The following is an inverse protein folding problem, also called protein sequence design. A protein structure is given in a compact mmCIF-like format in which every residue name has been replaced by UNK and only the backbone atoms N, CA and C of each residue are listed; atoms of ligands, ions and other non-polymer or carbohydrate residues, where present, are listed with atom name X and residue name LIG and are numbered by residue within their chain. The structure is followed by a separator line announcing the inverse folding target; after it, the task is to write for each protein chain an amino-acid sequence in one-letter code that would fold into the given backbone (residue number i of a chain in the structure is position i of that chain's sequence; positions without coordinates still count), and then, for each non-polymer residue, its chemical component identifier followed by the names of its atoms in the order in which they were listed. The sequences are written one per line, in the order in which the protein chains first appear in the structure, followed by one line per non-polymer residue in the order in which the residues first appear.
data_IF_724317579146
#
_entry.id   IF_724317579146
#
_cell.length_a   1.000
_cell.length_b   1.000
_cell.length_c   1.000
_cell.angle_alpha   90.00
_cell.angle_beta   90.00
_cell.angle_gamma   90.00
#
_symmetry.space_group_name_H-M   'P 1'
#
loop_
_entity.id
_entity.type
_entity.pdbx_description
1 polymer ?
#
# COMPACT_ATOMS: atom_id res chain seq x y z
N UNK A 1 -35.82 -10.02 -43.85
CA UNK A 1 -34.89 -8.68 -43.59
C UNK A 1 -35.14 -8.79 -41.43
N UNK A 2 -35.96 -9.67 -41.41
CA UNK A 2 -35.78 -9.71 -39.81
C UNK A 2 -34.40 -10.28 -39.22
N UNK A 3 -33.65 -11.10 -39.66
CA UNK A 3 -32.58 -11.65 -39.07
C UNK A 3 -31.14 -10.59 -38.43
N UNK A 4 -30.90 -9.32 -39.41
CA UNK A 4 -30.07 -8.34 -39.27
C UNK A 4 -30.28 -7.66 -38.09
N UNK A 5 -31.72 -7.34 -37.42
CA UNK A 5 -31.85 -6.50 -36.48
C UNK A 5 -31.28 -7.18 -34.82
N UNK A 6 -31.48 -8.71 -34.80
CA UNK A 6 -30.76 -9.37 -33.44
C UNK A 6 -29.47 -9.32 -33.44
N UNK A 7 -28.62 -8.95 -34.54
CA UNK A 7 -27.56 -9.17 -34.27
C UNK A 7 -26.86 -8.15 -33.46
N UNK A 8 -27.50 -6.98 -33.85
CA UNK A 8 -27.04 -5.68 -33.32
C UNK A 8 -26.84 -5.48 -32.42
N UNK A 9 -28.38 -6.01 -31.35
CA UNK A 9 -28.52 -5.98 -29.81
C UNK A 9 -27.62 -6.83 -29.19
N UNK A 10 -26.56 -7.98 -29.47
CA UNK A 10 -25.71 -8.87 -28.78
C UNK A 10 -24.35 -8.22 -28.47
N UNK A 11 -23.74 -6.93 -29.43
CA UNK A 11 -23.00 -5.78 -29.36
C UNK A 11 -22.58 -4.84 -28.23
N UNK A 12 -23.87 -4.91 -28.03
CA UNK A 12 -24.11 -3.62 -26.74
C UNK A 12 -24.01 -4.34 -25.50
N UNK A 13 -23.68 -5.38 -25.05
CA UNK A 13 -23.50 -5.85 -23.85
C UNK A 13 -22.13 -6.52 -22.89
N UNK A 14 -21.26 -5.77 -23.68
CA UNK A 14 -19.52 -6.15 -23.37
C UNK A 14 -19.73 -4.85 -22.79
N UNK A 15 -18.47 -4.88 -22.15
CA UNK A 15 -18.03 -3.67 -21.64
C UNK A 15 -18.70 -2.99 -20.23
N UNK A 16 -19.60 -3.58 -19.15
CA UNK A 16 -19.24 -3.06 -17.93
C UNK A 16 -17.86 -4.28 -16.76
N UNK A 17 -16.93 -3.89 -17.46
CA UNK A 17 -16.02 -4.43 -16.34
C UNK A 17 -16.04 -3.53 -15.48
N UNK A 18 -16.87 -3.92 -14.09
CA UNK A 18 -16.31 -3.48 -12.47
C UNK A 18 -14.75 -3.84 -12.14
N UNK A 19 -14.44 -2.56 -12.43
CA UNK A 19 -12.99 -2.41 -11.83
C UNK A 19 -13.01 -2.43 -10.34
N UNK A 20 -12.54 -4.02 -10.02
CA UNK A 20 -12.47 -4.96 -8.89
C UNK A 20 -11.06 -3.92 -8.15
N UNK A 21 -11.40 -3.55 -7.19
CA UNK A 21 -10.00 -2.49 -6.80
C UNK A 21 -9.13 -3.75 -6.72
N UNK A 22 -7.99 -3.89 -7.29
CA UNK A 22 -6.43 -4.53 -7.56
C UNK A 22 -6.62 -4.30 -5.34
N UNK A 23 -6.58 -6.11 -5.18
CA UNK A 23 -5.67 -6.03 -3.68
C UNK A 23 -4.24 -6.03 -3.68
N UNK A 24 -3.84 -4.94 -3.11
CA UNK A 24 -2.56 -4.72 -2.77
C UNK A 24 -2.14 -5.67 -1.31
N UNK A 25 -1.12 -6.49 -1.59
CA UNK A 25 -0.83 -7.59 -0.71
C UNK A 25 1.02 -7.20 -0.66
N UNK A 26 1.61 -6.58 0.32
CA UNK A 26 3.02 -6.25 0.13
C UNK A 26 3.03 -7.90 1.74
N UNK A 27 4.00 -8.25 1.16
CA UNK A 27 5.06 -8.93 2.38
C UNK A 27 6.21 -8.30 2.80
N UNK A 28 6.61 -9.16 4.69
CA UNK A 28 7.60 -8.61 4.42
C UNK A 28 8.90 -9.98 4.81
N UNK A 29 10.22 -9.09 3.83
CA UNK A 29 11.06 -10.56 3.83
C UNK A 29 11.77 -10.48 4.96
N UNK A 30 12.95 -11.66 5.22
CA UNK A 30 14.25 -11.36 6.25
C UNK A 30 14.93 -10.67 6.07
N UNK A 31 15.33 -9.35 5.34
CA UNK A 31 16.01 -8.37 4.56
C UNK A 31 15.64 -7.38 5.24
N UNK A 32 13.88 -7.19 5.49
CA UNK A 32 13.48 -5.79 6.26
C UNK A 32 12.87 -5.18 4.86
N UNK A 33 12.55 -5.97 4.21
CA UNK A 33 11.96 -4.82 2.71
C UNK A 33 10.95 -5.46 2.56
N UNK A 34 9.91 -4.97 1.73
CA UNK A 34 8.70 -4.68 1.62
C UNK A 34 8.88 -5.14 0.07
N UNK A 35 7.95 -6.77 -0.28
CA UNK A 35 7.80 -7.15 -2.05
C UNK A 35 6.53 -7.50 -1.98
N UNK A 36 5.75 -7.50 -3.34
CA UNK A 36 5.03 -8.20 -3.52
C UNK A 36 4.65 -9.22 -3.39
N UNK A 37 3.64 -10.10 -2.52
CA UNK A 37 3.31 -10.82 -2.72
C UNK A 37 3.13 -12.51 -4.15
N UNK A 38 2.67 -11.28 -4.82
CA UNK A 38 2.43 -12.28 -5.89
C UNK A 38 4.01 -12.88 -7.05
N UNK A 39 4.52 -11.65 -6.91
CA UNK A 39 5.55 -12.05 -7.78
C UNK A 39 6.60 -11.50 -7.00
N UNK A 40 7.02 -10.60 -6.05
CA UNK A 40 8.34 -10.38 -5.08
C UNK A 40 8.76 -9.25 -5.95
N UNK A 41 8.11 -8.71 -6.38
CA UNK A 41 8.54 -7.38 -7.31
C UNK A 41 8.53 -6.09 -5.91
N UNK A 42 9.37 -5.19 -6.37
CA UNK A 42 9.29 -4.07 -5.25
C UNK A 42 8.26 -3.31 -5.76
N UNK A 43 6.73 -3.41 -6.68
CA UNK A 43 5.70 -2.45 -6.66
C UNK A 43 4.63 -3.21 -7.25
N UNK A 44 3.81 -2.97 -6.96
CA UNK A 44 2.60 -2.92 -7.28
C UNK A 44 1.70 -1.95 -8.20
N UNK A 45 1.31 -2.96 -9.27
CA UNK A 45 0.77 -1.61 -10.40
C UNK A 45 -0.94 -1.58 -10.66
N UNK A 46 -1.53 -0.61 -10.28
CA UNK A 46 -3.22 -0.54 -10.63
C UNK A 46 -3.64 -0.02 -11.64
N UNK A 47 -4.41 -0.95 -12.57
CA UNK A 47 -5.11 -0.31 -13.42
C UNK A 47 -5.83 0.54 -13.55
N UNK A 48 -6.27 1.24 -13.97
CA UNK A 48 -7.69 2.50 -14.24
C UNK A 48 -7.59 3.25 -15.60
N UNK A 49 -8.93 1.73 -16.21
CA UNK A 49 -9.37 1.78 -17.66
C UNK A 49 -9.73 3.12 -18.27
N UNK A 50 -9.08 3.46 -19.04
CA UNK A 50 -9.78 4.91 -19.70
C UNK A 50 -9.43 6.11 -19.08
N UNK A 51 -9.05 6.26 -17.90
CA UNK A 51 -8.32 7.63 -17.76
C UNK A 51 -6.59 7.84 -17.89
N UNK A 52 -6.70 8.95 -18.19
CA UNK A 52 -5.28 9.88 -18.10
C UNK A 52 -4.40 10.03 -16.90
N UNK A 53 -3.31 10.06 -17.32
CA UNK A 53 -2.15 9.96 -16.20
C UNK A 53 -2.55 11.02 -15.25
N UNK A 54 -2.94 12.47 -16.00
CA UNK A 54 -2.68 13.18 -14.89
C UNK A 54 -4.99 13.43 -14.20
N UNK A 55 -6.11 12.60 -14.94
CA UNK A 55 -6.77 12.19 -13.37
C UNK A 55 -6.33 11.16 -12.61
N UNK A 56 -5.94 10.19 -12.77
CA UNK A 56 -4.96 9.29 -11.65
C UNK A 56 -4.52 9.94 -10.74
N UNK A 57 -3.34 10.50 -11.13
CA UNK A 57 -2.46 11.23 -10.24
C UNK A 57 -3.61 12.65 -9.40
N UNK A 58 -4.44 13.81 -10.10
CA UNK A 58 -5.58 13.96 -9.10
C UNK A 58 -6.56 13.56 -8.17
N UNK A 59 -6.56 12.34 -8.54
CA UNK A 59 -7.49 11.05 -7.66
C UNK A 59 -6.95 10.63 -6.59
N UNK A 60 -5.77 9.91 -6.83
CA UNK A 60 -4.33 9.94 -6.40
C UNK A 60 -4.05 10.85 -4.97
N UNK A 61 -4.16 12.15 -5.14
CA UNK A 61 -3.49 13.20 -4.60
C UNK A 61 -4.36 13.46 -3.43
N UNK A 62 -6.18 13.07 -4.01
CA UNK A 62 -7.15 13.11 -2.92
C UNK A 62 -7.39 12.36 -2.31
N UNK A 63 -6.91 11.13 -2.35
CA UNK A 63 -7.20 10.06 -1.75
C UNK A 63 -5.89 10.19 -0.66
N UNK A 64 -4.69 10.33 -1.07
CA UNK A 64 -4.02 10.13 0.21
C UNK A 64 -4.10 11.32 0.84
N UNK A 65 -4.74 13.03 0.23
CA UNK A 65 -5.03 14.36 1.59
C UNK A 65 -5.76 13.84 2.62
N UNK A 66 -6.84 12.68 2.08
CA UNK A 66 -7.96 12.53 2.87
C UNK A 66 -7.86 11.17 3.86
N UNK A 67 -6.92 10.67 3.65
CA UNK A 67 -6.28 9.53 4.40
C UNK A 67 -5.12 10.22 5.39
N UNK A 68 -4.84 11.24 6.12
CA UNK A 68 -4.24 12.32 6.89
C UNK A 68 -4.56 13.06 7.55
N UNK A 69 -4.33 13.65 8.56
CA UNK A 69 -5.14 14.84 9.19
C UNK A 69 -3.84 16.07 8.94
N UNK A 70 -2.95 15.62 8.44
CA UNK A 70 -2.02 16.63 8.41
C UNK A 70 -0.51 16.11 6.78
N UNK A 71 -2.08 16.43 5.75
CA UNK A 71 -1.14 16.09 4.40
C UNK A 71 0.04 17.22 4.10
N UNK A 72 -0.38 18.01 4.54
CA UNK A 72 1.34 19.44 4.07
C UNK A 72 2.40 18.73 4.17
N UNK A 73 2.46 18.07 5.46
CA UNK A 73 4.07 17.89 6.42
C UNK A 73 4.00 16.45 5.54
N UNK A 74 3.71 15.73 4.95
CA UNK A 74 4.25 14.67 4.70
C UNK A 74 3.86 14.19 3.24
N UNK A 75 3.39 15.10 2.14
CA UNK A 75 3.20 15.05 1.05
C UNK A 75 4.32 15.51 0.00
N UNK A 76 5.17 15.19 -0.81
CA UNK A 76 5.56 15.86 -1.47
C UNK A 76 5.53 15.16 -2.96
N UNK A 77 5.52 16.42 -3.97
CA UNK A 77 4.80 16.12 -5.30
C UNK A 77 5.83 16.53 -6.65
N UNK A 78 6.09 15.92 -7.28
CA UNK A 78 6.18 16.25 -8.77
C UNK A 78 4.88 16.07 -9.66
N UNK A 79 4.71 17.32 -10.44
CA UNK A 79 3.68 17.45 -11.05
C UNK A 79 3.17 16.78 -11.92
N UNK A 80 2.13 15.85 -11.94
CA UNK A 80 1.59 14.75 -12.62
C UNK A 80 2.53 13.65 -13.05
N UNK A 81 3.76 13.36 -12.25
CA UNK A 81 4.25 12.37 -12.22
C UNK A 81 4.19 11.56 -11.15
N UNK A 82 4.76 12.18 -9.87
CA UNK A 82 4.90 11.21 -8.87
C UNK A 82 4.64 12.12 -7.37
N UNK A 83 3.97 11.45 -6.69
CA UNK A 83 3.46 11.71 -5.38
C UNK A 83 4.42 11.26 -3.98
N UNK A 84 4.84 11.00 -3.43
CA UNK A 84 5.86 10.49 -2.32
C UNK A 84 5.31 11.08 -0.93
N UNK A 85 4.86 10.03 -0.42
CA UNK A 85 4.59 10.02 1.14
C UNK A 85 5.72 9.80 2.17
N UNK A 86 5.56 10.42 3.15
CA UNK A 86 6.58 10.74 4.31
C UNK A 86 5.90 10.32 5.62
N UNK A 87 5.70 9.01 6.03
CA UNK A 87 4.70 8.97 7.02
C UNK A 87 5.35 8.52 8.39
N UNK A 88 4.84 8.54 9.49
CA UNK A 88 4.91 7.61 10.74
C UNK A 88 3.64 7.04 10.91
N UNK A 89 3.76 5.14 11.38
CA UNK A 89 3.01 4.70 12.25
C UNK A 89 3.78 4.20 13.47
N UNK A 90 3.02 5.22 14.40
CA UNK A 90 3.70 5.10 15.86
C UNK A 90 3.59 3.49 16.88
N UNK A 91 2.65 2.80 16.14
CA UNK A 91 2.15 1.56 16.66
C UNK A 91 1.69 0.52 15.63
N UNK A 92 2.96 0.50 15.00
CA UNK A 92 2.48 -0.67 13.38
C UNK A 92 2.87 -2.12 14.22
N UNK A 93 3.44 -2.44 14.94
CA UNK A 93 3.38 -4.15 15.80
C UNK A 93 3.86 -4.03 17.23
N UNK A 94 3.82 -4.74 17.76
CA UNK A 94 4.20 -5.39 19.66
C UNK A 94 5.01 -6.85 19.33
N UNK A 95 6.01 -6.38 19.90
CA UNK A 95 7.07 -7.28 20.21
C UNK A 95 6.98 -8.02 21.67
N UNK A 96 6.67 -9.16 22.19
CA UNK A 96 6.59 -9.81 23.52
C UNK A 96 8.00 -9.71 24.06
N UNK A 97 8.84 -9.28 24.96
CA UNK A 97 10.04 -10.09 25.77
C UNK A 97 9.67 -9.99 27.52
N UNK A 98 9.73 -11.62 28.21
CA UNK A 98 9.65 -11.62 28.94
C UNK A 98 7.92 -11.58 29.61
N UNK A 99 6.67 -11.74 28.47
CA UNK A 99 5.29 -11.39 29.07
C UNK A 99 5.10 -10.05 28.64
N UNK A 100 6.32 -8.71 28.72
CA UNK A 100 5.80 -7.26 28.82
C UNK A 100 5.49 -6.99 27.30
N UNK A 101 4.75 -6.37 26.76
CA UNK A 101 4.52 -6.12 25.11
C UNK A 101 5.38 -4.79 24.85
N UNK A 102 5.52 -4.78 24.19
CA UNK A 102 6.98 -3.59 23.98
C UNK A 102 6.14 -3.16 21.91
N UNK A 103 5.54 -2.24 22.40
CA UNK A 103 5.29 -1.44 21.18
C UNK A 103 5.99 -0.64 20.15
N UNK A 104 6.00 -0.87 18.79
CA UNK A 104 7.35 -0.68 17.83
C UNK A 104 6.14 0.54 16.91
N UNK A 105 7.24 1.48 16.39
CA UNK A 105 6.35 2.26 15.39
C UNK A 105 7.72 2.24 13.88
N UNK A 106 7.40 3.25 13.12
CA UNK A 106 8.19 3.33 12.11
C UNK A 106 7.75 4.87 11.29
N UNK A 107 9.26 5.20 10.95
CA UNK A 107 8.98 6.06 9.71
C UNK A 107 8.67 5.38 8.34
N UNK A 108 8.19 6.09 7.20
CA UNK A 108 8.12 4.83 5.94
C UNK A 108 8.44 6.22 4.86
N UNK A 109 8.47 5.57 3.85
CA UNK A 109 8.23 6.43 2.55
C UNK A 109 7.86 5.47 1.43
N UNK A 110 6.64 6.25 0.77
CA UNK A 110 5.92 5.54 -0.34
C UNK A 110 6.39 5.96 -1.41
N UNK A 111 6.16 5.78 -2.43
CA UNK A 111 5.77 6.16 -4.21
C UNK A 111 4.84 5.73 -4.85
N UNK A 112 3.98 6.52 -5.27
CA UNK A 112 3.43 6.42 -6.39
C UNK A 112 3.53 7.14 -7.53
N UNK A 113 3.67 6.31 -8.27
CA UNK A 113 3.76 6.64 -10.14
C UNK A 113 2.94 6.74 -11.13
N UNK A 114 2.88 7.87 -12.15
CA UNK A 114 1.92 7.79 -12.93
C UNK A 114 1.56 7.39 -13.82
N UNK A 115 0.99 6.63 -14.85
CA UNK A 115 0.76 6.84 -16.46
C UNK A 115 -0.30 6.78 -17.07
N UNK A 116 -0.53 7.34 -18.31
CA UNK A 116 -2.07 6.91 -18.93
C UNK A 116 -2.72 5.40 -18.36
N UNK A 117 -4.03 5.06 -17.63
CA UNK A 117 -3.85 4.11 -18.01
C UNK A 117 -3.91 3.16 -16.16
N UNK A 118 -3.00 4.01 -15.36
CA UNK A 118 -2.32 2.83 -14.46
C UNK A 118 -1.36 3.55 -13.80
N UNK A 119 -1.44 3.50 -12.52
CA UNK A 119 -0.66 3.81 -11.12
C UNK A 119 0.52 2.77 -10.85
N UNK A 120 1.35 2.56 -10.53
CA UNK A 120 2.60 2.42 -9.78
C UNK A 120 2.70 2.39 -8.42
N UNK A 121 2.75 1.71 -7.24
CA UNK A 121 3.13 1.89 -5.94
C UNK A 121 4.42 0.91 -5.54
N UNK A 122 5.41 1.73 -5.14
CA UNK A 122 6.28 0.99 -4.59
C UNK A 122 6.19 0.80 -3.41
N UNK A 123 6.80 -0.26 -3.33
CA UNK A 123 6.98 -1.23 -1.37
C UNK A 123 7.26 -0.39 -0.91
N UNK A 124 6.63 -0.13 0.32
CA UNK A 124 6.81 0.96 1.61
C UNK A 124 8.46 0.79 1.97
N UNK A 125 9.12 1.73 1.84
CA UNK A 125 10.50 1.74 2.69
C UNK A 125 10.52 2.03 3.42
N UNK A 126 11.00 1.38 4.71
CA UNK A 126 10.99 1.73 6.25
C UNK A 126 12.81 2.19 6.44
N UNK A 127 12.00 3.82 6.78
CA UNK A 127 13.37 4.63 6.95
C UNK A 127 13.84 4.68 8.32
N UNK A 128 12.96 4.89 9.46
CA UNK A 128 13.04 4.41 10.66
C UNK A 128 12.32 3.76 11.71
N UNK A 129 12.94 2.97 12.08
CA UNK A 129 12.27 2.09 13.19
C UNK A 129 12.83 2.33 14.87
N UNK A 130 11.56 2.37 15.56
CA UNK A 130 11.61 2.46 17.11
C UNK A 130 10.65 2.24 17.76
N UNK A 131 11.32 2.06 19.09
CA UNK A 131 10.33 1.90 20.31
C UNK A 131 9.62 2.75 20.96
N UNK A 132 8.21 2.90 21.72
CA UNK A 132 7.78 3.23 22.67
C UNK A 132 9.41 4.24 23.38
N UNK A 133 9.47 5.21 23.09
CA UNK A 133 10.14 6.67 23.85
C UNK A 133 11.78 6.12 24.01
N UNK A 134 12.29 5.27 22.84
CA UNK A 134 13.73 5.10 22.69
C UNK A 134 13.61 5.16 20.91
N UNK A 135 14.60 6.06 20.58
CA UNK A 135 15.75 6.01 19.28
C UNK A 135 16.11 4.66 18.85
N UNK A 136 15.64 3.56 18.11
CA UNK A 136 16.48 2.58 17.56
C UNK A 136 17.64 2.92 16.83
N UNK A 137 19.00 2.35 17.72
CA UNK A 137 19.96 2.61 16.90
C UNK A 137 20.38 1.13 15.78
N UNK A 138 20.13 0.30 16.07
CA UNK A 138 19.90 -0.95 15.34
C UNK A 138 19.21 -0.83 13.92
N UNK A 139 19.66 -1.01 12.31
CA UNK A 139 19.10 -1.43 11.21
C UNK A 139 17.69 -1.92 11.65
N UNK A 140 16.58 -2.38 10.95
CA UNK A 140 15.18 -3.13 10.68
C UNK A 140 15.73 -4.64 10.98
N UNK A 141 16.18 -4.37 10.00
CA UNK A 141 16.89 -6.35 9.87
C UNK A 141 17.81 -6.70 10.31
N UNK A 142 18.86 -6.40 11.58
CA UNK A 142 19.56 -6.13 12.19
C UNK A 142 18.43 -6.80 13.43
N UNK A 143 17.49 -5.90 14.02
CA UNK A 143 16.25 -6.54 14.97
C UNK A 143 15.40 -7.67 14.35
N UNK A 144 15.30 -7.90 13.06
CA UNK A 144 14.33 -8.94 12.98
C UNK A 144 15.47 -10.12 12.97
N UNK A 145 16.34 -10.03 12.34
CA UNK A 145 17.76 -11.13 13.09
C UNK A 145 17.60 -11.56 14.50
N UNK A 146 18.00 -10.06 15.37
CA UNK A 146 18.23 -10.80 16.86
C UNK A 146 16.68 -10.99 17.39
N UNK A 147 15.51 -10.67 16.90
CA UNK A 147 14.36 -11.00 17.67
C UNK A 147 13.94 -12.30 17.11
N UNK A 148 14.60 -13.18 16.42
CA UNK A 148 14.18 -14.67 15.45
C UNK A 148 13.27 -13.96 14.67
N UNK A 149 12.45 -13.04 14.46
CA UNK A 149 11.24 -13.17 13.76
C UNK A 149 11.41 -13.60 12.36
N UNK A 150 12.56 -14.03 11.71
CA UNK A 150 12.46 -14.93 10.36
C UNK A 150 13.66 -15.84 11.40
N UNK A 151 13.48 -17.13 10.76
CA UNK A 151 14.64 -18.51 10.77
C UNK A 151 14.61 -19.17 10.00
N UNK A 152 16.06 -19.09 9.13
CA UNK A 152 16.59 -19.83 8.19
C UNK A 152 15.53 -19.40 6.60
N UNK A 153 15.29 -17.92 7.16
CA UNK A 153 14.67 -16.98 5.76
C UNK A 153 13.15 -17.12 5.71
N UNK A 154 12.69 -17.80 6.35
CA UNK A 154 11.32 -18.20 6.74
C UNK A 154 10.63 -17.50 8.43
N UNK A 155 9.13 -17.33 8.11
CA UNK A 155 8.72 -16.22 8.98
C UNK A 155 8.51 -17.84 10.23
N UNK A 156 9.08 -17.40 11.77
CA UNK A 156 8.71 -17.84 12.99
C UNK A 156 7.36 -17.61 13.10
N UNK A 157 7.02 -19.50 12.96
CA UNK A 157 5.30 -18.56 13.60
C UNK A 157 4.83 -18.45 15.16
N UNK A 158 5.57 -18.51 15.66
CA UNK A 158 5.75 -17.87 17.41
C UNK A 158 6.14 -16.53 17.13
N UNK A 159 6.41 -15.93 16.46
CA UNK A 159 6.30 -13.97 16.05
C UNK A 159 5.51 -13.52 15.11
N UNK A 160 4.46 -14.65 14.28
CA UNK A 160 3.75 -14.15 12.84
C UNK A 160 3.30 -12.66 13.47
N UNK A 161 2.80 -12.73 14.38
CA UNK A 161 1.74 -11.49 15.38
C UNK A 161 2.84 -9.99 14.85
N UNK A 162 4.00 -10.66 14.76
CA UNK A 162 5.06 -9.05 14.61
C UNK A 162 4.64 -8.63 12.99
N UNK A 163 5.32 -9.70 12.11
CA UNK A 163 4.95 -9.49 10.78
C UNK A 163 3.86 -9.36 10.10
N UNK A 164 2.58 -9.71 10.75
CA UNK A 164 1.27 -9.34 10.48
C UNK A 164 0.87 -7.99 10.76
N UNK A 165 1.20 -7.44 11.99
CA UNK A 165 1.27 -6.47 11.95
C UNK A 165 1.97 -5.12 11.23
N UNK A 166 3.03 -5.41 11.14
CA UNK A 166 3.57 -4.52 10.36
C UNK A 166 2.93 -4.51 8.60
N UNK A 167 2.95 -5.99 7.88
CA UNK A 167 2.31 -5.97 6.45
C UNK A 167 0.81 -5.21 6.96
N UNK A 168 0.07 -5.09 7.93
CA UNK A 168 -1.72 -5.35 7.98
C UNK A 168 -1.28 -3.38 8.14
N UNK A 169 -0.25 -2.75 8.55
CA UNK A 169 -0.18 -1.65 8.47
C UNK A 169 -0.26 -1.22 7.14
N UNK A 170 0.63 -1.20 6.54
CA UNK A 170 0.86 -0.75 4.96
C UNK A 170 -0.25 -1.31 4.33
N UNK A 171 -0.58 -2.82 4.09
CA UNK A 171 -1.93 -3.57 3.66
C UNK A 171 -3.08 -2.39 3.24
N UNK A 172 -3.51 -2.02 4.70
CA UNK A 172 -4.06 -1.73 5.11
C UNK A 172 -4.63 0.37 4.43
N UNK A 173 -3.75 0.78 4.74
CA UNK A 173 -3.44 2.03 4.14
C UNK A 173 -3.08 2.02 2.88
N UNK A 174 -2.75 1.44 2.13
CA UNK A 174 -2.88 1.53 0.75
C UNK A 174 -3.99 0.79 -0.07
N UNK A 175 -4.59 -0.02 0.58
CA UNK A 175 -6.11 -0.55 -0.14
C UNK A 175 -6.98 0.44 0.17
N UNK A 176 -6.96 1.08 1.73
CA UNK A 176 -8.18 2.43 1.72
C UNK A 176 -7.72 3.48 0.39
N UNK A 177 -6.97 3.71 0.03
CA UNK A 177 -6.02 4.84 -0.84
C UNK A 177 -6.82 4.74 -1.97
N UNK A 178 -6.38 3.26 -2.39
CA UNK A 178 -6.93 2.82 -3.35
C UNK A 178 -8.30 2.12 -4.04
N UNK A 179 -8.89 2.15 -2.68
CA UNK A 179 -10.87 2.24 -2.24
C UNK A 179 -11.23 3.45 -2.50
N UNK A 180 -10.52 4.41 -1.89
CA UNK A 180 -10.90 5.87 -1.96
C UNK A 180 -11.06 6.60 -3.76
N UNK A 181 -10.16 6.01 -4.80
CA UNK A 181 -10.00 6.66 -5.75
C UNK A 181 -10.83 5.67 -6.94
N UNK A 182 -11.56 4.51 -6.22
CA UNK A 182 -12.63 3.21 -7.00
C UNK A 182 -13.71 4.01 -6.80
N UNK A 183 -14.02 4.49 -5.74
CA UNK A 183 -15.42 4.98 -5.16
C UNK A 183 -15.74 6.15 -5.10
N UNK A 184 -15.51 6.84 -6.31
CA UNK A 184 -16.22 8.24 -6.99
C UNK A 184 -17.46 8.08 -6.79
N UNK A 185 -18.83 7.60 -6.39
CA UNK A 185 -20.04 7.66 -6.45
C UNK A 185 -20.78 7.67 -5.19
N UNK A 186 -20.06 8.15 -4.08
CA UNK A 186 -20.90 8.86 -2.93
C UNK A 186 -21.13 9.95 -2.27
N UNK A 187 -20.67 10.88 -3.29
CA UNK A 187 -20.66 12.71 -2.61
C UNK A 187 -22.08 13.07 -3.50
N UNK A 188 -23.08 12.73 -3.32
CA UNK A 188 -24.12 13.43 -3.40
C UNK A 188 -24.44 14.06 -2.17
N UNK A 189 -23.99 15.72 -2.39
CA UNK A 189 -24.90 16.61 -1.66
C UNK A 189 -26.32 16.85 -1.43
#
# INVERSE_FOLDING_TARGET
MRKAKLLLFLIGLSFYQIGLAQNINFILTSAGTLVNKEDSSDFVVINFEGKSKDEIFEEALKAVTMAYNSPKDIISKVENEMISINGTIPSCTVYRSLGIPIYFGMDYVIKLQFKDGKMRINAPYISRWFADNAPNITPFSGWLKAQSVFKNGKPNPKKQYTIDGIEGSFNNLLNSISASMFNKNKESW
#
